data_IF_412532817231
#
_entry.id   IF_412532817231
#
_cell.length_a   1.000
_cell.length_b   1.000
_cell.length_c   1.000
_cell.angle_alpha   90.00
_cell.angle_beta   90.00
_cell.angle_gamma   90.00
#
_symmetry.space_group_name_H-M   'P 1'
#
loop_
_entity.id
_entity.type
_entity.pdbx_description
1 polymer ?
#
# COMPACT_ATOMS: atom_id res chain seq x y z
N UNK A 1 18.78 -38.09 2.44
CA UNK A 1 19.93 -38.72 3.96
C UNK A 1 21.61 -38.84 3.24
N UNK A 2 21.24 -39.21 2.21
CA UNK A 2 23.02 -39.91 1.76
C UNK A 2 23.45 -38.67 1.41
N UNK A 3 23.21 -37.29 1.27
CA UNK A 3 23.98 -35.97 0.47
C UNK A 3 24.31 -35.15 2.20
N UNK A 4 23.83 -35.58 3.19
CA UNK A 4 24.27 -35.11 5.04
C UNK A 4 25.12 -35.76 5.16
N UNK A 5 25.28 -37.57 4.77
CA UNK A 5 26.38 -37.73 5.18
C UNK A 5 27.37 -37.38 4.75
N UNK A 6 27.86 -36.95 3.42
CA UNK A 6 28.37 -36.96 2.35
C UNK A 6 29.40 -35.51 2.96
N UNK A 7 28.26 -34.54 3.16
CA UNK A 7 28.77 -33.02 3.54
C UNK A 7 29.23 -33.50 4.59
N UNK A 8 28.51 -34.39 5.86
CA UNK A 8 29.35 -34.46 7.23
C UNK A 8 30.91 -34.63 7.26
N UNK A 9 30.89 -35.71 6.42
CA UNK A 9 32.32 -36.35 5.90
C UNK A 9 33.22 -35.90 6.07
N UNK A 10 33.13 -34.95 4.62
CA UNK A 10 33.83 -33.63 4.25
C UNK A 10 34.09 -32.54 5.09
N UNK A 11 33.11 -32.13 5.79
CA UNK A 11 33.16 -30.49 6.76
C UNK A 11 34.24 -31.22 7.77
N UNK A 12 33.89 -32.62 8.11
CA UNK A 12 34.56 -33.27 9.86
C UNK A 12 36.03 -33.28 9.99
N UNK A 13 36.46 -32.80 8.74
CA UNK A 13 38.01 -32.66 8.75
C UNK A 13 38.76 -30.89 9.22
N UNK A 14 37.62 -30.37 9.34
CA UNK A 14 37.90 -28.87 10.37
C UNK A 14 37.17 -27.78 10.09
N UNK A 15 36.42 -27.93 10.30
CA UNK A 15 35.47 -26.93 10.46
C UNK A 15 33.87 -27.28 11.62
N UNK A 16 33.47 -26.09 11.69
CA UNK A 16 32.77 -25.95 12.97
C UNK A 16 31.24 -26.29 12.29
N UNK A 17 30.55 -27.45 12.50
CA UNK A 17 29.61 -27.93 12.06
C UNK A 17 28.36 -27.24 12.48
N UNK A 18 28.21 -26.08 13.65
CA UNK A 18 27.06 -25.69 14.33
C UNK A 18 26.74 -24.23 13.54
N UNK A 19 27.61 -23.78 12.51
CA UNK A 19 27.42 -22.62 11.81
C UNK A 19 26.06 -22.23 10.91
N UNK A 20 25.33 -21.31 11.36
CA UNK A 20 24.30 -21.11 10.53
C UNK A 20 23.90 -21.78 8.81
N UNK A 21 25.16 -21.08 8.52
CA UNK A 21 25.35 -21.38 6.50
C UNK A 21 25.08 -23.01 6.35
N UNK A 22 25.20 -24.04 6.93
CA UNK A 22 25.33 -25.29 6.65
C UNK A 22 23.63 -26.11 7.07
N UNK A 23 22.52 -25.34 7.68
CA UNK A 23 21.24 -25.51 7.66
C UNK A 23 20.41 -24.86 6.84
N UNK A 24 19.10 -25.87 6.22
CA UNK A 24 18.09 -24.82 5.34
C UNK A 24 17.14 -24.43 6.52
N UNK A 25 17.12 -23.04 5.72
CA UNK A 25 16.51 -21.83 6.36
C UNK A 25 15.77 -21.02 5.78
N UNK A 26 14.54 -20.45 6.53
CA UNK A 26 13.98 -19.60 5.57
C UNK A 26 13.69 -18.26 6.40
N UNK A 27 14.72 -16.93 5.73
CA UNK A 27 14.97 -15.50 6.17
C UNK A 27 13.03 -14.81 6.07
N UNK A 28 13.06 -14.58 7.69
CA UNK A 28 11.88 -13.47 7.81
C UNK A 28 12.91 -12.09 7.88
N UNK A 29 12.00 -10.92 7.91
CA UNK A 29 12.77 -9.79 8.04
C UNK A 29 13.30 -9.51 9.47
N UNK A 30 12.78 -9.86 10.53
CA UNK A 30 13.25 -10.00 11.68
C UNK A 30 13.22 -11.02 12.36
N UNK A 31 13.21 -12.24 11.88
CA UNK A 31 13.24 -13.63 12.45
C UNK A 31 14.09 -14.73 11.08
N UNK A 32 14.79 -15.67 11.28
CA UNK A 32 15.23 -16.90 10.59
C UNK A 32 14.36 -17.85 11.47
N UNK A 33 14.15 -18.88 10.81
CA UNK A 33 13.45 -20.18 10.74
C UNK A 33 13.85 -21.64 10.16
N UNK A 34 14.50 -22.48 10.76
CA UNK A 34 14.56 -23.90 10.29
C UNK A 34 13.30 -24.63 9.82
N UNK A 35 13.37 -25.42 9.42
CA UNK A 35 12.02 -26.20 8.95
C UNK A 35 12.92 -27.69 9.47
N UNK A 36 13.90 -27.92 9.22
CA UNK A 36 13.96 -29.24 9.57
C UNK A 36 14.70 -29.52 11.18
N UNK A 37 15.91 -28.82 11.10
CA UNK A 37 16.95 -28.66 12.70
C UNK A 37 17.67 -27.47 12.52
N UNK A 38 17.77 -27.10 14.11
CA UNK A 38 18.39 -25.60 14.54
C UNK A 38 20.10 -26.38 14.52
N UNK A 39 20.84 -25.65 14.66
CA UNK A 39 22.35 -25.49 15.43
C UNK A 39 22.14 -25.31 16.36
N UNK A 40 23.30 -25.98 17.03
CA UNK A 40 23.77 -25.97 18.83
C UNK A 40 23.82 -24.55 19.41
N UNK A 41 23.27 -24.24 20.51
CA UNK A 41 23.89 -23.10 20.93
C UNK A 41 23.29 -21.82 20.02
N UNK A 42 22.56 -21.59 19.62
CA UNK A 42 21.51 -20.76 18.91
C UNK A 42 20.11 -20.53 19.97
N UNK A 43 19.91 -19.58 20.59
CA UNK A 43 18.74 -19.33 21.12
C UNK A 43 17.32 -19.26 20.71
N UNK A 44 17.36 -20.25 20.15
CA UNK A 44 15.57 -20.53 19.35
C UNK A 44 14.63 -20.45 20.10
N UNK A 45 13.28 -20.49 19.42
CA UNK A 45 11.78 -20.52 20.20
C UNK A 45 11.01 -21.14 18.96
N UNK A 46 10.09 -21.68 19.18
CA UNK A 46 9.71 -21.98 18.44
C UNK A 46 8.01 -21.34 17.72
N UNK A 47 7.70 -21.40 16.73
CA UNK A 47 6.83 -20.48 16.09
C UNK A 47 6.38 -21.33 15.01
N UNK A 48 4.76 -21.36 15.11
CA UNK A 48 4.32 -22.71 14.30
C UNK A 48 4.42 -23.56 13.82
N UNK A 49 5.48 -24.16 14.85
CA UNK A 49 6.00 -25.91 14.75
C UNK A 49 6.86 -25.73 14.22
N UNK A 50 7.74 -24.50 13.79
CA UNK A 50 9.69 -24.05 13.63
C UNK A 50 9.96 -24.28 14.81
N UNK A 51 11.15 -23.70 14.55
CA UNK A 51 12.07 -24.00 15.35
C UNK A 51 12.70 -22.26 14.62
N UNK A 52 12.58 -21.05 15.07
CA UNK A 52 12.96 -19.51 14.82
C UNK A 52 14.57 -19.47 15.78
N UNK A 53 15.01 -18.43 15.13
CA UNK A 53 16.05 -17.02 16.07
C UNK A 53 15.68 -15.95 15.48
N UNK A 54 16.48 -15.57 16.05
CA UNK A 54 16.10 -13.69 15.96
C UNK A 54 17.26 -13.53 14.74
N UNK A 55 17.14 -13.08 13.58
CA UNK A 55 17.66 -12.52 12.86
C UNK A 55 19.28 -11.83 13.57
N UNK A 56 20.29 -12.79 13.47
CA UNK A 56 21.68 -11.89 13.87
C UNK A 56 22.21 -10.70 13.10
N UNK A 57 21.92 -10.10 11.68
CA UNK A 57 21.81 -9.09 11.06
C UNK A 57 21.55 -8.05 11.73
N UNK A 58 20.33 -8.12 11.94
CA UNK A 58 19.14 -6.99 13.02
C UNK A 58 19.83 -6.64 14.37
N UNK A 59 20.08 -7.58 14.78
CA UNK A 59 20.08 -7.31 16.12
C UNK A 59 21.70 -8.06 16.29
N UNK A 60 22.92 -7.32 15.52
CA UNK A 60 24.24 -8.23 16.29
C UNK A 60 24.45 -7.92 17.78
N UNK A 61 25.56 -8.36 18.36
CA UNK A 61 25.79 -8.04 19.41
C UNK A 61 26.96 -6.99 19.12
N UNK A 62 27.03 -6.56 20.86
CA UNK A 62 28.04 -5.12 20.85
C UNK A 62 29.35 -5.55 19.81
N UNK A 63 29.73 -6.63 20.77
CA UNK A 63 31.21 -6.68 20.13
C UNK A 63 31.18 -7.38 18.38
N UNK A 64 29.96 -7.63 18.36
CA UNK A 64 30.61 -7.47 16.44
C UNK A 64 29.83 -6.07 15.86
N UNK A 65 29.37 -5.45 16.62
CA UNK A 65 28.66 -4.39 16.01
C UNK A 65 30.07 -3.35 16.14
N UNK A 66 31.09 -3.40 17.09
CA UNK A 66 32.00 -2.60 16.86
C UNK A 66 32.97 -2.61 16.05
N UNK A 67 33.09 -4.45 15.39
CA UNK A 67 34.46 -4.62 14.35
C UNK A 67 33.50 -4.73 12.71
N UNK A 68 32.50 -3.89 12.26
CA UNK A 68 31.67 -3.75 11.46
C UNK A 68 32.54 -2.93 10.37
N UNK A 69 33.40 -3.06 9.29
CA UNK A 69 33.66 -2.44 7.79
C UNK A 69 32.62 -1.73 7.93
N UNK A 70 33.30 -0.40 6.64
CA UNK A 70 32.13 0.45 6.10
C UNK A 70 30.91 -0.29 5.60
N UNK A 71 31.29 -1.12 4.79
CA UNK A 71 30.31 -2.15 3.87
C UNK A 71 29.22 -2.80 4.62
N UNK A 72 29.82 -2.99 5.81
CA UNK A 72 28.81 -3.93 6.72
C UNK A 72 28.03 -3.17 7.54
N UNK A 73 28.38 -2.15 7.77
CA UNK A 73 27.74 -0.66 8.66
C UNK A 73 26.67 -0.39 7.22
N UNK A 74 27.02 -0.18 6.45
CA UNK A 74 25.83 0.32 5.18
C UNK A 74 24.94 -0.35 4.67
N UNK A 75 25.15 -2.10 4.96
CA UNK A 75 24.21 -3.11 4.89
C UNK A 75 23.57 -2.97 5.60
N UNK A 76 23.90 -2.77 7.36
CA UNK A 76 23.35 -2.94 8.34
C UNK A 76 21.97 -1.80 8.22
N UNK A 77 22.85 -0.33 8.04
CA UNK A 77 21.60 1.11 7.77
C UNK A 77 20.90 0.10 6.51
N UNK A 78 21.01 0.23 5.54
CA UNK A 78 19.88 -0.40 4.71
C UNK A 78 18.86 -1.49 4.69
N UNK A 79 19.28 -2.50 5.82
CA UNK A 79 18.67 -3.11 6.60
C UNK A 79 17.64 -2.43 7.14
N UNK A 80 17.81 -1.85 8.15
CA UNK A 80 16.80 -0.98 8.96
C UNK A 80 15.89 0.27 8.30
N UNK A 81 16.58 0.93 7.17
CA UNK A 81 15.77 1.54 6.30
C UNK A 81 15.11 0.91 5.27
N UNK A 82 15.24 -0.33 4.94
CA UNK A 82 14.25 -1.29 4.82
C UNK A 82 12.74 -1.69 5.34
N UNK A 83 13.43 -1.86 6.99
CA UNK A 83 11.98 -2.01 7.62
C UNK A 83 11.37 -0.72 8.14
N UNK A 84 12.27 0.44 8.49
CA UNK A 84 11.39 1.40 8.55
C UNK A 84 10.65 1.64 7.35
N UNK A 85 10.94 1.96 6.49
CA UNK A 85 9.99 2.36 5.12
C UNK A 85 8.89 1.89 4.73
N UNK A 86 9.31 0.33 5.16
CA UNK A 86 8.34 -1.01 4.89
C UNK A 86 6.79 -0.73 6.08
N UNK A 87 7.67 -0.20 7.43
CA UNK A 87 6.65 -0.13 8.50
C UNK A 87 5.68 1.11 7.90
N UNK A 88 6.57 2.27 7.79
CA UNK A 88 5.99 3.68 7.66
C UNK A 88 5.21 4.04 6.18
N UNK A 89 5.38 2.86 5.39
CA UNK A 89 4.03 2.68 3.90
C UNK A 89 3.03 2.19 4.60
N UNK A 90 3.42 0.69 5.47
CA UNK A 90 1.81 0.58 5.54
C UNK A 90 1.04 1.05 6.65
N UNK A 91 1.72 1.37 7.83
CA UNK A 91 0.90 2.37 8.59
C UNK A 91 0.29 3.59 7.92
N UNK A 92 1.02 4.36 6.72
CA UNK A 92 0.50 4.91 6.03
C UNK A 92 -0.78 4.85 5.13
N UNK A 93 -0.44 3.54 4.87
CA UNK A 93 -1.73 2.93 3.66
C UNK A 93 -2.84 2.61 4.58
N UNK A 94 -2.22 2.28 5.84
CA UNK A 94 -3.51 1.87 6.77
C UNK A 94 -4.64 3.04 7.26
N UNK A 95 -4.12 4.31 7.14
CA UNK A 95 -4.84 5.65 7.42
C UNK A 95 -5.19 6.03 6.27
N UNK A 96 -4.17 6.32 5.07
CA UNK A 96 -4.72 6.98 3.91
C UNK A 96 -6.25 5.72 3.46
N UNK A 97 -6.29 4.49 3.49
CA UNK A 97 -7.49 3.59 3.28
C UNK A 97 -8.64 4.09 4.30
N UNK A 98 -8.39 4.46 5.59
CA UNK A 98 -9.86 4.46 6.09
C UNK A 98 -9.81 6.04 5.49
N UNK A 99 -9.13 7.41 5.32
CA UNK A 99 -9.36 8.23 5.76
C UNK A 99 -10.34 7.89 3.63
N UNK A 100 -10.24 7.30 3.19
CA UNK A 100 -10.06 7.11 1.51
C UNK A 100 -12.00 6.72 1.76
N UNK A 101 -12.10 5.63 2.70
CA UNK A 101 -13.48 5.20 2.82
C UNK A 101 -14.29 6.09 3.30
N UNK A 102 -13.66 6.83 4.77
CA UNK A 102 -14.71 8.39 5.26
C UNK A 102 -14.81 9.35 3.80
N UNK A 103 -13.96 9.38 2.55
CA UNK A 103 -14.00 10.75 1.66
C UNK A 103 -14.80 10.34 0.61
N UNK A 104 -15.05 8.89 0.43
CA UNK A 104 -15.73 7.89 -0.91
C UNK A 104 -17.49 8.33 0.29
N UNK A 105 -17.53 8.08 0.84
CA UNK A 105 -18.65 8.10 1.75
C UNK A 105 -19.57 9.19 1.69
N UNK A 106 -18.48 10.62 2.24
CA UNK A 106 -19.06 11.54 2.55
C UNK A 106 -19.50 12.74 1.14
N UNK A 107 -18.76 11.49 -0.13
CA UNK A 107 -18.73 12.07 -1.42
C UNK A 107 -18.17 13.25 -1.80
N UNK A 108 -16.95 13.87 -1.04
CA UNK A 108 -15.67 15.03 -0.57
C UNK A 108 -14.89 14.67 -2.12
N UNK A 109 -15.05 15.57 -2.88
CA UNK A 109 -14.18 15.40 -3.85
C UNK A 109 -12.71 16.16 -3.52
N UNK A 110 -12.72 16.69 -2.08
CA UNK A 110 -11.04 17.06 -1.60
C UNK A 110 -10.44 16.28 -1.11
N UNK A 111 -11.34 15.46 0.32
CA UNK A 111 -11.18 14.44 0.61
C UNK A 111 -10.42 12.97 -0.22
N UNK A 112 -11.16 12.79 -1.11
CA UNK A 112 -10.79 11.57 -2.39
C UNK A 112 -10.09 11.75 -3.20
N UNK A 113 -9.57 12.87 -3.42
CA UNK A 113 -8.43 13.53 -4.30
C UNK A 113 -7.07 13.08 -3.35
N UNK A 114 -7.07 14.41 -2.21
CA UNK A 114 -5.91 13.84 -1.33
C UNK A 114 -5.64 12.44 -1.09
N UNK A 115 -6.47 11.44 -0.67
CA UNK A 115 -6.26 10.29 -0.55
C UNK A 115 -5.72 9.29 -2.01
N UNK A 116 -5.96 10.04 -3.03
CA UNK A 116 -5.56 9.28 -3.87
C UNK A 116 -4.09 10.03 -3.67
N UNK A 117 -3.65 10.36 -3.61
CA UNK A 117 -2.02 11.28 -3.16
C UNK A 117 -1.73 10.80 -2.43
N UNK A 118 -2.07 10.54 -1.55
CA UNK A 118 -1.32 9.68 -0.52
C UNK A 118 -0.80 8.21 -0.40
N UNK A 119 -2.31 7.76 -0.91
CA UNK A 119 -2.07 6.43 -1.27
C UNK A 119 -0.96 5.83 -2.68
N UNK A 120 -0.53 7.29 -3.28
CA UNK A 120 0.47 6.94 -4.23
C UNK A 120 2.00 6.93 -4.12
N UNK A 121 2.01 7.93 -2.72
CA UNK A 121 2.91 8.34 -2.29
C UNK A 121 3.26 7.11 -1.24
N UNK A 122 2.14 6.28 -0.75
CA UNK A 122 2.69 5.06 -0.42
C UNK A 122 3.27 3.64 -0.79
N UNK A 123 2.51 3.51 -2.18
CA UNK A 123 3.29 3.18 -3.61
C UNK A 123 4.70 3.06 -3.45
N UNK A 124 5.26 4.47 -3.45
CA UNK A 124 6.19 5.04 -3.73
C UNK A 124 7.54 4.54 -2.39
N UNK A 125 6.85 5.06 -1.43
CA UNK A 125 7.13 4.25 0.61
C UNK A 125 7.65 2.64 0.23
N UNK A 126 6.48 1.65 -0.23
CA UNK A 126 6.81 0.58 -0.37
C UNK A 126 7.65 -0.37 -1.66
N UNK A 127 7.41 0.53 -2.76
CA UNK A 127 8.69 0.35 -3.85
C UNK A 127 9.92 0.93 -3.65
N UNK A 128 10.44 1.88 -2.56
CA UNK A 128 11.96 2.33 -2.19
C UNK A 128 12.31 0.92 -1.48
N UNK A 129 11.30 0.60 -0.15
CA UNK A 129 11.82 -0.33 0.48
C UNK A 129 11.99 -1.76 -0.25
N UNK A 130 10.88 -2.08 -1.21
CA UNK A 130 11.56 -3.08 -2.27
C UNK A 130 12.50 -3.30 -2.66
N UNK A 131 13.29 -1.97 -3.35
CA UNK A 131 14.34 -2.06 -3.91
C UNK A 131 15.39 -1.57 -2.85
N UNK A 132 15.66 -1.48 -1.89
CA UNK A 132 16.34 -1.75 -0.49
C UNK A 132 16.27 -3.21 -0.87
N UNK A 133 15.45 -3.90 -0.43
CA UNK A 133 15.48 -5.27 0.35
C UNK A 133 16.39 -5.68 -0.92
N UNK A 134 16.19 -5.63 -2.14
CA UNK A 134 16.94 -5.65 -2.97
C UNK A 134 18.19 -5.65 -2.98
N UNK A 135 18.67 -4.48 -3.14
CA UNK A 135 20.26 -3.61 -2.77
C UNK A 135 21.04 -4.57 -1.48
N UNK A 136 20.26 -4.76 -0.44
CA UNK A 136 20.75 -5.67 0.98
C UNK A 136 21.33 -6.88 0.31
N UNK A 137 20.04 -7.58 -0.14
CA UNK A 137 20.66 -9.49 -0.54
C UNK A 137 21.39 -8.91 -1.59
N UNK A 138 21.44 -7.90 -2.41
CA UNK A 138 22.96 -8.23 -3.62
C UNK A 138 24.05 -8.06 -2.90
N UNK A 139 24.29 -6.85 -1.58
CA UNK A 139 25.71 -6.90 -0.71
C UNK A 139 25.69 -8.03 -0.45
N UNK A 140 24.62 -9.01 0.24
CA UNK A 140 25.06 -9.93 1.17
C UNK A 140 25.13 -11.15 0.02
N UNK A 141 25.16 -11.12 -1.50
CA UNK A 141 25.72 -12.00 -1.98
C UNK A 141 27.07 -11.77 -3.10
N UNK A 142 27.04 -10.47 -3.55
CA UNK A 142 28.33 -10.19 -4.29
C UNK A 142 29.01 -9.17 -3.53
N UNK A 143 28.93 -8.60 -2.43
CA UNK A 143 29.85 -7.16 -2.04
C UNK A 143 30.56 -7.70 -0.66
N UNK A 144 29.79 -8.67 0.28
CA UNK A 144 30.07 -9.11 1.97
C UNK A 144 31.04 -10.11 1.22
N UNK A 145 32.50 -10.42 1.57
CA UNK A 145 33.53 -11.37 1.67
C UNK A 145 34.08 -12.04 3.08
N UNK A 146 33.02 -11.96 3.95
CA UNK A 146 33.45 -12.59 5.32
C UNK A 146 32.29 -13.55 5.88
N UNK A 147 32.60 -14.74 6.43
CA UNK A 147 31.45 -15.18 6.96
C UNK A 147 29.96 -14.48 7.49
N UNK A 148 28.97 -14.72 7.81
CA UNK A 148 28.43 -15.63 6.91
C UNK A 148 27.50 -15.69 5.76
N UNK A 149 28.47 -14.63 4.76
CA UNK A 149 28.12 -14.29 3.63
C UNK A 149 28.22 -15.07 2.49
N UNK A 150 27.41 -15.16 1.37
CA UNK A 150 27.62 -16.34 0.15
C UNK A 150 28.83 -15.91 -0.62
N UNK A 151 29.43 -14.92 -0.81
CA UNK A 151 30.76 -14.92 -1.33
C UNK A 151 32.05 -15.41 -0.62
N UNK A 152 31.91 -15.64 0.77
CA UNK A 152 33.24 -16.29 1.68
C UNK A 152 32.60 -17.79 1.73
N UNK A 153 31.46 -18.03 1.11
CA UNK A 153 31.32 -19.89 1.64
C UNK A 153 32.35 -20.67 0.40
N UNK A 154 32.49 -22.17 0.65
CA UNK A 154 32.92 -22.95 0.01
C UNK A 154 32.19 -23.49 -1.36
N UNK A 155 33.09 -23.96 -2.48
CA UNK A 155 32.74 -23.86 -3.38
C UNK A 155 31.56 -25.38 -3.24
N UNK A 156 31.72 -26.09 -2.14
CA UNK A 156 30.56 -27.16 -2.27
C UNK A 156 29.72 -26.77 -1.74
N UNK A 157 29.49 -25.49 -1.06
CA UNK A 157 27.66 -25.38 -0.84
C UNK A 157 27.51 -24.15 -1.44
N UNK A 158 28.28 -23.74 -2.47
CA UNK A 158 27.35 -22.98 -3.45
C UNK A 158 26.98 -23.16 -4.57
N UNK A 159 27.50 -24.72 -4.81
CA UNK A 159 27.05 -25.72 -6.22
C UNK A 159 25.84 -26.29 -5.40
N UNK A 160 25.20 -26.55 -4.19
CA UNK A 160 24.14 -27.09 -3.34
C UNK A 160 23.32 -26.33 -2.75
N UNK A 161 23.44 -24.95 -2.97
CA UNK A 161 22.40 -24.04 -2.32
C UNK A 161 21.56 -23.45 -3.76
N UNK A 162 20.29 -23.59 -3.03
CA UNK A 162 19.35 -22.76 -4.17
C UNK A 162 18.81 -21.61 -3.56
N UNK A 163 18.48 -20.53 -3.89
CA UNK A 163 17.76 -19.36 -2.96
C UNK A 163 16.73 -19.32 -3.62
N UNK A 164 15.57 -19.67 -3.13
CA UNK A 164 14.20 -18.97 -3.56
C UNK A 164 13.75 -17.94 -2.27
N UNK A 165 12.27 -17.42 -3.31
CA UNK A 165 11.75 -16.62 -2.79
C UNK A 165 10.28 -16.91 -1.94
N UNK A 166 10.35 -16.35 -0.37
CA UNK A 166 9.02 -16.68 0.07
C UNK A 166 7.81 -16.12 -0.42
N UNK A 167 6.63 -17.35 0.38
CA UNK A 167 5.11 -16.48 -0.29
C UNK A 167 5.21 -14.80 0.15
N UNK A 168 5.96 -14.17 1.30
CA UNK A 168 5.63 -13.26 1.84
C UNK A 168 6.07 -12.30 0.78
N UNK A 169 7.05 -12.64 0.01
CA UNK A 169 7.55 -11.68 -1.46
C UNK A 169 6.46 -11.64 -2.08
N UNK A 170 5.89 -13.05 -3.04
CA UNK A 170 5.46 -13.01 -3.84
C UNK A 170 3.80 -11.70 -3.67
N UNK A 171 3.12 -11.76 -2.18
CA UNK A 171 2.16 -11.45 -1.38
C UNK A 171 2.30 -9.56 -1.53
N UNK A 172 3.90 -9.41 -1.13
CA UNK A 172 4.04 -8.09 -1.23
C UNK A 172 3.84 -7.29 -2.68
N UNK A 173 4.23 -7.83 -3.37
CA UNK A 173 3.76 -7.61 -4.70
C UNK A 173 2.52 -7.12 -5.41
N UNK A 174 2.36 -8.40 -4.89
CA UNK A 174 0.64 -8.04 -5.51
C UNK A 174 -0.15 -6.98 -4.71
N UNK A 175 0.22 -6.88 -3.40
CA UNK A 175 -0.60 -5.36 -2.79
C UNK A 175 0.08 -4.71 -3.07
N UNK A 176 1.00 -4.51 -3.62
CA UNK A 176 1.55 -3.64 -4.43
C UNK A 176 0.96 -2.98 -5.26
N UNK A 177 0.71 -3.38 -6.15
CA UNK A 177 0.07 -3.42 -7.55
C UNK A 177 -1.71 -3.32 -7.05
N UNK A 178 -2.24 -3.71 -5.98
CA UNK A 178 -3.90 -3.32 -5.86
C UNK A 178 -3.55 -2.41 -4.50
N UNK A 179 -2.57 -1.49 -4.33
CA UNK A 179 -2.57 -0.03 -3.71
C UNK A 179 -2.72 0.57 -4.89
N UNK A 180 -1.66 0.33 -5.73
CA UNK A 180 -1.44 1.00 -7.08
C UNK A 180 -2.93 1.51 -7.81
N UNK A 181 -3.40 0.27 -8.33
CA UNK A 181 -4.86 0.09 -8.64
C UNK A 181 -5.76 1.38 -7.94
N UNK A 182 -6.04 0.78 -6.78
CA UNK A 182 -6.79 1.66 -5.62
C UNK A 182 -6.11 2.98 -5.74
N UNK A 183 -5.10 3.88 -5.93
CA UNK A 183 -4.65 5.09 -6.16
C UNK A 183 -5.53 5.64 -7.32
N UNK A 184 -5.00 4.53 -8.57
CA UNK A 184 -5.42 5.37 -9.65
C UNK A 184 -7.21 5.58 -9.42
N UNK A 185 -8.18 4.18 -8.77
CA UNK A 185 -9.39 3.89 -9.43
C UNK A 185 -9.96 5.49 -7.84
N UNK A 186 -9.39 6.12 -7.01
CA UNK A 186 -9.50 7.06 -6.37
C UNK A 186 -9.19 8.27 -6.87
N UNK A 187 -8.15 8.47 -8.12
CA UNK A 187 -8.15 9.58 -8.73
C UNK A 187 -9.31 9.80 -9.52
N UNK A 188 -9.81 8.49 -10.45
CA UNK A 188 -10.79 8.51 -11.31
C UNK A 188 -12.35 8.92 -10.90
N UNK A 189 -12.47 8.37 -9.67
CA UNK A 189 -13.68 8.61 -8.98
C UNK A 189 -13.26 9.95 -8.45
N UNK A 190 -12.43 10.53 -8.19
CA UNK A 190 -12.70 12.58 -8.10
C UNK A 190 -13.11 12.86 -9.22
N UNK A 191 -12.20 12.37 -10.05
CA UNK A 191 -12.90 13.13 -11.54
C UNK A 191 -14.12 12.82 -12.00
N UNK A 192 -15.15 11.75 -11.92
CA UNK A 192 -16.78 11.63 -11.93
C UNK A 192 -17.46 12.26 -10.86
N UNK A 193 -16.97 12.78 -9.43
CA UNK A 193 -17.36 13.66 -8.45
C UNK A 193 -17.40 14.84 -8.69
N UNK A 194 -16.34 15.55 -9.70
CA UNK A 194 -16.12 16.35 -9.57
C UNK A 194 -16.68 17.20 -11.33
N UNK A 195 -16.93 16.36 -12.03
CA UNK A 195 -18.04 16.62 -13.29
C UNK A 195 -19.38 16.29 -12.64
N UNK A 196 -19.71 15.34 -11.87
CA UNK A 196 -21.08 15.55 -11.31
C UNK A 196 -21.62 16.97 -11.06
N UNK A 197 -20.51 17.35 -9.64
CA UNK A 197 -20.50 18.98 -9.46
C UNK A 197 -20.86 19.91 -10.18
N UNK A 198 -20.25 19.69 -11.52
CA UNK A 198 -20.17 21.08 -12.43
C UNK A 198 -21.57 20.79 -13.11
N UNK A 199 -22.24 19.58 -13.28
CA UNK A 199 -23.35 19.16 -14.04
C UNK A 199 -24.45 19.86 -13.14
N UNK A 200 -23.98 19.44 -12.05
CA UNK A 200 -25.22 20.12 -10.71
C UNK A 200 -25.45 21.92 -10.94
N UNK A 201 -24.28 22.52 -10.98
CA UNK A 201 -24.16 24.46 -10.79
C UNK A 201 -24.32 24.84 -11.95
N UNK A 202 -24.20 23.73 -13.21
CA UNK A 202 -24.24 24.74 -14.20
C UNK A 202 -25.91 24.74 -14.29
N UNK A 203 -26.47 23.31 -13.97
CA UNK A 203 -28.24 22.99 -14.00
C UNK A 203 -28.88 24.46 -12.91
N UNK A 204 -28.66 24.36 -11.59
CA UNK A 204 -28.82 25.41 -10.72
C UNK A 204 -28.57 26.76 -10.84
N UNK A 205 -27.53 27.08 -12.57
CA UNK A 205 -27.41 28.33 -12.74
C UNK A 205 -28.17 28.78 -13.97
N UNK A 206 -28.54 27.78 -14.69
CA UNK A 206 -29.49 27.92 -15.33
C UNK A 206 -30.95 27.56 -15.23
N UNK A 207 -31.00 27.82 -14.07
CA UNK A 207 -32.13 27.17 -13.10
C UNK A 207 -32.63 28.76 -12.82
N UNK A 208 -31.58 29.51 -12.49
CA UNK A 208 -31.60 30.48 -11.57
C UNK A 208 -31.70 31.41 -12.64
N UNK A 209 -30.96 31.53 -13.90
CA UNK A 209 -31.26 32.25 -14.90
C UNK A 209 -32.46 32.31 -15.84
N UNK A 210 -33.48 31.19 -15.93
CA UNK A 210 -34.09 31.16 -16.58
C UNK A 210 -35.20 32.05 -15.44
N UNK A 211 -35.23 31.47 -14.21
CA UNK A 211 -36.08 32.62 -13.05
C UNK A 211 -36.06 33.73 -13.39
N UNK A 212 -34.97 34.24 -13.55
CA UNK A 212 -34.49 35.59 -13.83
C UNK A 212 -35.03 36.19 -14.44
N UNK A 213 -34.85 35.68 -16.03
CA UNK A 213 -35.44 35.83 -17.38
C UNK A 213 -36.71 36.24 -17.43
N UNK A 214 -37.78 35.15 -16.74
CA UNK A 214 -39.07 35.40 -16.83
C UNK A 214 -39.62 36.25 -15.97
N UNK A 215 -39.05 37.16 -15.08
CA UNK A 215 -39.37 37.56 -14.06
C UNK A 215 -39.17 39.22 -14.55
N UNK A 216 -37.93 39.11 -15.74
CA UNK A 216 -37.79 40.17 -16.21
C UNK A 216 -38.62 40.75 -17.72
N UNK A 217 -39.63 39.52 -18.29
CA UNK A 217 -39.80 39.46 -19.43
C UNK A 217 -41.50 39.33 -18.75
N UNK A 218 -41.84 39.66 -17.84
CA UNK A 218 -43.43 40.23 -17.73
C UNK A 218 -43.29 41.16 -18.34
N UNK A 219 -44.71 41.42 -19.35
CA UNK A 219 -44.38 42.85 -20.37
C UNK A 219 -44.75 43.86 -19.58
N UNK A 220 -44.20 44.36 -19.91
CA UNK A 220 -44.89 46.40 -19.44
C UNK A 220 -45.75 46.58 -19.98
N UNK A 221 -46.99 45.99 -20.01
CA UNK A 221 -48.58 46.10 -20.62
C UNK A 221 -49.48 45.76 -19.31
N UNK A 222 -49.62 47.04 -19.01
CA UNK A 222 -50.76 47.69 -17.98
C UNK A 222 -51.20 48.24 -17.08
N UNK A 223 -50.92 49.59 -18.25
CA UNK A 223 -51.68 50.64 -17.51
C UNK A 223 -53.24 51.18 -18.68
N UNK A 224 -53.96 50.64 -17.68
CA UNK A 224 -55.24 50.94 -18.18
C UNK A 224 -56.39 50.21 -17.71
N UNK A 225 -57.23 51.03 -17.07
CA UNK A 225 -58.59 50.42 -16.42
C UNK A 225 -59.09 48.74 -16.04
N UNK A 226 -59.11 48.58 -14.50
CA UNK A 226 -60.50 48.79 -14.24
C UNK A 226 -60.57 48.15 -13.18
N UNK A 227 -60.85 49.03 -11.74
CA UNK A 227 -61.55 48.01 -10.50
C UNK A 227 -61.45 46.73 -9.96
N UNK A 228 -61.10 46.85 -8.36
CA UNK A 228 -61.15 44.99 -8.19
C UNK A 228 -60.69 44.15 -8.09
N UNK A 229 -59.92 43.66 -7.23
CA UNK A 229 -60.20 42.40 -6.20
C UNK A 229 -58.55 42.29 -5.58
N UNK A 230 -58.78 42.18 -4.26
CA UNK A 230 -58.10 41.90 -3.36
C UNK A 230 -58.08 40.31 -3.28
N UNK A 231 -56.82 39.52 -3.72
CA UNK A 231 -56.57 38.33 -3.77
C UNK A 231 -55.45 38.01 -3.64
N UNK A 232 -54.65 37.65 -2.43
CA UNK A 232 -54.07 36.69 -2.31
C UNK A 232 -52.76 36.09 -2.65
N UNK A 233 -51.63 36.78 -2.03
CA UNK A 233 -50.13 36.68 -2.87
C UNK A 233 -50.42 34.90 -1.76
N UNK A 234 -50.49 33.77 -2.16
CA UNK A 234 -49.73 32.62 -1.94
C UNK A 234 -50.05 31.55 -2.69
N UNK A 235 -48.98 30.93 -3.42
CA UNK A 235 -48.98 29.04 -3.70
C UNK A 235 -49.74 28.61 -5.01
N UNK A 236 -48.93 29.58 -6.28
CA UNK A 236 -49.43 28.92 -7.66
C UNK A 236 -48.57 27.84 -8.22
N UNK A 237 -48.31 26.51 -8.02
CA UNK A 237 -47.44 26.22 -9.08
C UNK A 237 -48.01 25.47 -10.65
N UNK A 238 -47.60 26.23 -11.48
CA UNK A 238 -48.52 25.17 -12.41
C UNK A 238 -47.80 24.36 -12.90
N UNK A 239 -48.94 22.86 -12.75
CA UNK A 239 -48.43 21.55 -14.18
C UNK A 239 -48.25 22.35 -15.07
N UNK A 240 -47.19 22.25 -15.58
CA UNK A 240 -47.29 22.06 -17.06
C UNK A 240 -46.77 20.79 -17.29
N UNK A 241 -48.12 20.31 -18.20
CA UNK A 241 -47.73 18.45 -19.01
C UNK A 241 -47.08 19.18 -20.08
N UNK A 242 -45.50 18.44 -20.57
CA UNK A 242 -44.96 18.47 -21.90
C UNK A 242 -43.97 17.17 -21.52
N UNK A 243 -43.85 16.57 -22.94
CA UNK A 243 -43.85 15.50 -23.34
C UNK A 243 -42.42 14.40 -22.63
N UNK A 244 -42.07 13.30 -21.97
CA UNK A 244 -41.14 12.30 -22.61
C UNK A 244 -39.69 12.88 -22.24
N UNK A 245 -38.98 13.32 -21.48
CA UNK A 245 -37.88 12.88 -21.29
C UNK A 245 -37.13 12.52 -19.83
N UNK A 246 -36.95 11.21 -19.73
CA UNK A 246 -36.38 10.11 -18.99
C UNK A 246 -34.66 10.82 -17.89
N UNK A 247 -35.23 11.61 -17.02
CA UNK A 247 -33.52 12.09 -15.81
C UNK A 247 -33.55 10.72 -15.48
N UNK A 248 -32.67 10.36 -15.44
CA UNK A 248 -32.15 9.04 -14.00
C UNK A 248 -31.91 9.75 -12.96
N UNK A 249 -32.43 9.72 -11.55
CA UNK A 249 -33.25 10.13 -10.38
C UNK A 249 -31.84 9.78 -9.73
N UNK A 250 -31.22 10.60 -8.75
CA UNK A 250 -29.69 10.48 -8.30
C UNK A 250 -29.65 9.88 -6.40
N UNK A 251 -30.78 9.91 -6.36
CA UNK A 251 -31.38 9.31 -5.17
C UNK A 251 -32.35 8.11 -4.83
N UNK A 252 -31.84 7.21 -5.33
CA UNK A 252 -32.26 5.40 -4.64
C UNK A 252 -31.09 4.48 -4.46
N UNK A 253 -30.61 4.57 -2.85
CA UNK A 253 -30.01 3.33 -2.47
C UNK A 253 -30.45 3.93 -0.85
N UNK A 254 -31.40 2.67 -1.03
CA UNK A 254 -31.96 2.59 0.61
C UNK A 254 -32.65 1.43 0.51
N UNK A 255 -31.97 0.04 1.43
CA UNK A 255 -32.21 -1.08 2.17
C UNK A 255 -33.29 -1.66 1.05
N UNK A 256 -32.32 -3.24 0.79
CA UNK A 256 -33.30 -4.29 1.13
C UNK A 256 -32.17 -5.50 1.67
#
# INVERSE_FOLDING_TARGET
MVLRRDLQNQVKKGTDLNQIIYFPRNFGLFHVCFPDDVPSGIGSFSKLGYNCAQNPELKPSQSARERFSTVQNQHYYFLWATVFLYAAGLVTAAVGILVGVVGCWKGSARFTLFTGFVMFFVVLLLVAAIALFHWVQYQERHMLEMEPYYRSWQLILKQKTTFAYGWSYVTTWIGVVFLLLGAVSLILAYRSIKQSKESIYKAKADALYAQHYEKSMMPYGGAYNTYDIYSTYYGHYPTMQAPGYYAPNPYMYGHQ
#
